data_IF_529973771252
#
_entry.id   IF_529973771252
#
_cell.length_a   1.000
_cell.length_b   1.000
_cell.length_c   1.000
_cell.angle_alpha   90.00
_cell.angle_beta   90.00
_cell.angle_gamma   90.00
#
_symmetry.space_group_name_H-M   'P 1'
#
loop_
_entity.id
_entity.type
_entity.pdbx_description
1 polymer ?
#
# COMPACT_ATOMS: atom_id res chain seq x y z
N UNK A 1 12.61 -39.01 33.33
CA UNK A 1 13.51 -37.50 33.75
C UNK A 1 12.32 -36.94 32.09
N UNK A 2 11.99 -35.89 33.15
CA UNK A 2 11.05 -34.56 32.46
C UNK A 2 11.64 -34.14 31.36
N UNK A 3 11.31 -33.88 29.89
CA UNK A 3 11.69 -33.41 28.59
C UNK A 3 10.71 -32.29 28.71
N UNK A 4 11.59 -31.06 28.07
CA UNK A 4 10.99 -29.58 28.05
C UNK A 4 11.21 -29.34 26.45
N UNK A 5 10.40 -28.57 25.84
CA UNK A 5 10.34 -28.21 24.59
C UNK A 5 11.60 -26.83 24.61
N UNK A 6 12.42 -27.28 23.50
CA UNK A 6 13.42 -25.83 23.68
C UNK A 6 12.89 -24.70 23.21
N UNK A 7 11.96 -24.70 22.61
CA UNK A 7 11.23 -23.12 21.98
C UNK A 7 10.81 -22.62 23.05
N UNK A 8 9.45 -23.04 23.77
CA UNK A 8 9.12 -22.12 24.97
C UNK A 8 8.90 -23.37 26.09
N UNK A 9 9.66 -23.56 27.03
CA UNK A 9 9.89 -24.00 27.92
C UNK A 9 9.05 -25.61 28.55
N UNK A 10 7.85 -25.82 28.07
CA UNK A 10 6.99 -26.44 28.38
C UNK A 10 7.30 -27.85 28.81
N UNK A 11 6.95 -28.79 29.90
CA UNK A 11 7.20 -30.21 29.65
C UNK A 11 6.17 -30.92 28.73
N UNK A 12 7.03 -32.14 27.93
CA UNK A 12 6.11 -32.79 27.18
C UNK A 12 6.32 -33.78 27.55
N UNK A 13 4.89 -34.96 27.49
CA UNK A 13 4.87 -36.34 27.23
C UNK A 13 6.03 -37.23 26.18
N UNK A 14 6.69 -37.50 27.14
CA UNK A 14 7.68 -39.03 26.01
C UNK A 14 7.05 -39.42 24.87
N UNK A 15 7.57 -39.14 23.51
CA UNK A 15 7.25 -39.37 22.33
C UNK A 15 5.98 -38.90 21.78
N UNK A 16 6.32 -37.79 22.19
CA UNK A 16 5.17 -36.78 21.29
C UNK A 16 6.24 -36.34 20.30
N UNK A 17 5.34 -35.83 18.82
CA UNK A 17 6.17 -35.70 17.79
C UNK A 17 5.97 -33.97 17.69
N UNK A 18 4.97 -33.67 18.58
CA UNK A 18 5.09 -31.80 18.74
C UNK A 18 4.53 -31.46 20.09
N UNK A 19 5.04 -30.03 20.22
CA UNK A 19 4.52 -29.71 21.86
C UNK A 19 3.09 -28.68 22.07
N UNK A 20 2.15 -29.50 22.69
CA UNK A 20 1.16 -29.32 22.67
C UNK A 20 0.75 -27.38 22.75
N UNK A 21 1.61 -26.74 23.35
CA UNK A 21 1.57 -25.67 23.81
C UNK A 21 2.10 -24.09 22.47
N UNK A 22 2.54 -24.93 21.99
CA UNK A 22 3.74 -23.99 20.66
C UNK A 22 4.02 -24.81 19.29
N UNK A 23 3.28 -25.58 19.17
CA UNK A 23 3.02 -26.67 18.00
C UNK A 23 4.59 -26.66 17.66
N UNK A 24 5.81 -26.57 17.95
CA UNK A 24 6.76 -27.11 17.47
C UNK A 24 7.38 -28.45 17.50
N UNK A 25 8.14 -29.06 16.78
CA UNK A 25 8.27 -30.00 16.56
C UNK A 25 9.22 -30.73 17.32
N UNK A 26 9.06 -31.62 18.12
CA UNK A 26 10.29 -32.47 19.19
C UNK A 26 11.10 -33.46 19.05
N UNK A 27 12.18 -33.69 19.32
CA UNK A 27 12.78 -34.57 18.57
C UNK A 27 12.26 -36.26 19.15
N UNK A 28 12.06 -37.05 18.30
CA UNK A 28 11.47 -38.06 18.16
C UNK A 28 12.48 -39.07 19.11
N UNK A 29 11.83 -40.11 20.11
CA UNK A 29 12.47 -40.68 20.65
C UNK A 29 12.77 -41.95 20.03
N UNK A 30 14.24 -42.54 20.07
CA UNK A 30 14.61 -43.23 19.13
C UNK A 30 14.24 -44.58 19.25
N UNK A 31 13.49 -45.69 18.60
CA UNK A 31 13.07 -46.72 18.58
C UNK A 31 14.13 -47.99 19.06
N UNK A 32 13.84 -48.99 20.14
CA UNK A 32 14.98 -49.81 20.18
C UNK A 32 14.77 -50.86 19.04
N UNK A 33 15.85 -51.28 18.31
CA UNK A 33 16.15 -51.43 17.35
C UNK A 33 15.87 -53.11 17.91
N UNK A 34 15.20 -54.08 16.34
CA UNK A 34 14.99 -54.91 16.40
C UNK A 34 16.18 -56.06 16.76
N UNK A 35 16.26 -57.22 17.36
CA UNK A 35 17.70 -57.95 17.32
C UNK A 35 17.59 -58.98 16.14
N UNK A 36 18.71 -58.94 16.03
CA UNK A 36 18.85 -60.29 14.94
C UNK A 36 20.18 -60.73 15.15
N UNK A 37 19.85 -62.10 14.68
CA UNK A 37 21.13 -63.20 15.09
C UNK A 37 22.36 -62.84 14.99
N UNK A 38 23.34 -63.93 15.53
CA UNK A 38 24.42 -64.23 15.56
C UNK A 38 24.92 -64.60 14.72
N UNK A 39 26.08 -64.13 14.07
CA UNK A 39 27.16 -65.05 12.58
C UNK A 39 27.72 -63.82 12.33
N UNK A 40 28.65 -64.39 13.23
CA UNK A 40 30.54 -64.65 12.35
C UNK A 40 31.16 -63.15 12.07
N UNK A 41 32.38 -63.00 13.29
CA UNK A 41 33.17 -61.43 12.60
C UNK A 41 34.14 -62.12 11.70
N UNK A 42 35.12 -60.95 11.61
CA UNK A 42 36.03 -60.60 10.58
C UNK A 42 36.61 -58.79 10.57
N UNK A 43 37.48 -58.32 11.39
CA UNK A 43 38.12 -56.89 10.97
C UNK A 43 37.67 -55.83 10.70
N UNK A 44 36.88 -55.33 11.53
CA UNK A 44 36.57 -53.99 12.15
C UNK A 44 38.01 -53.20 12.09
N UNK A 45 38.19 -52.60 11.34
CA UNK A 45 39.21 -51.28 11.56
C UNK A 45 39.20 -50.14 10.24
N UNK A 46 38.73 -50.63 9.27
CA UNK A 46 38.95 -49.11 7.81
C UNK A 46 37.43 -48.62 7.39
N UNK A 47 36.29 -49.42 8.16
CA UNK A 47 34.92 -48.58 8.06
C UNK A 47 34.55 -47.27 8.84
N UNK A 48 35.15 -46.97 10.02
CA UNK A 48 34.95 -45.92 10.86
C UNK A 48 35.58 -44.51 10.02
N UNK A 49 36.51 -44.82 9.09
CA UNK A 49 36.89 -43.04 8.93
C UNK A 49 36.11 -42.77 7.37
N UNK A 50 35.47 -43.94 6.78
CA UNK A 50 34.53 -43.14 5.58
C UNK A 50 32.91 -43.05 5.95
N UNK A 51 32.48 -43.71 7.23
CA UNK A 51 31.14 -42.79 7.48
C UNK A 51 31.21 -41.45 8.48
N UNK A 52 31.95 -41.00 8.84
CA UNK A 52 32.20 -39.99 10.23
C UNK A 52 32.52 -38.89 8.81
N UNK A 53 33.10 -38.85 7.79
CA UNK A 53 33.42 -37.99 7.01
C UNK A 53 32.10 -37.44 6.22
N UNK A 54 31.37 -38.34 5.60
CA UNK A 54 29.85 -38.63 5.08
C UNK A 54 28.55 -37.53 6.22
N UNK A 55 29.18 -38.57 7.06
CA UNK A 55 28.45 -37.63 7.94
C UNK A 55 28.26 -36.06 8.51
N UNK A 56 29.61 -35.77 8.07
CA UNK A 56 29.95 -34.21 8.70
C UNK A 56 29.68 -33.90 7.14
N UNK A 57 30.09 -34.03 5.92
CA UNK A 57 29.79 -33.72 4.63
C UNK A 57 28.20 -33.57 4.53
N UNK A 58 27.16 -34.15 4.82
CA UNK A 58 25.71 -34.12 4.83
C UNK A 58 25.44 -33.19 6.09
N UNK A 59 26.15 -33.22 6.57
CA UNK A 59 25.04 -31.88 8.14
C UNK A 59 26.00 -30.55 7.45
N UNK A 60 27.06 -30.22 6.71
CA UNK A 60 27.98 -29.18 6.10
C UNK A 60 27.08 -28.68 5.58
N UNK A 61 26.92 -29.56 4.39
CA UNK A 61 26.08 -29.61 3.15
C UNK A 61 24.67 -29.25 3.33
N UNK A 62 23.91 -29.69 3.83
CA UNK A 62 22.74 -29.31 4.36
C UNK A 62 22.67 -28.20 4.96
N UNK A 63 23.39 -27.86 5.83
CA UNK A 63 23.59 -26.10 6.31
C UNK A 63 24.05 -25.41 5.55
N UNK A 64 24.74 -25.27 4.54
CA UNK A 64 25.03 -24.57 3.24
C UNK A 64 24.18 -24.33 2.06
N UNK A 65 23.24 -25.68 2.33
CA UNK A 65 22.06 -25.42 1.10
C UNK A 65 20.89 -24.64 1.83
N UNK A 66 20.93 -24.86 3.43
CA UNK A 66 20.11 -23.64 3.34
C UNK A 66 20.50 -22.50 3.44
N UNK A 67 21.79 -21.99 3.85
CA UNK A 67 22.15 -20.55 3.42
C UNK A 67 21.68 -19.77 1.98
N UNK A 68 21.75 -21.34 0.84
CA UNK A 68 21.60 -20.59 -0.08
C UNK A 68 19.28 -20.85 -0.31
N UNK A 69 18.98 -21.24 0.37
CA UNK A 69 17.61 -21.04 0.18
C UNK A 69 16.80 -20.06 -0.23
N UNK A 70 15.71 -19.96 -0.88
CA UNK A 70 15.11 -18.68 -1.13
C UNK A 70 14.02 -18.39 0.11
N UNK A 71 13.98 -16.66 0.81
CA UNK A 71 13.38 -16.50 2.25
C UNK A 71 11.69 -17.13 2.00
N UNK A 72 11.38 -17.62 3.01
CA UNK A 72 9.87 -18.36 3.10
C UNK A 72 9.08 -17.05 3.54
N UNK A 73 7.97 -17.01 2.64
CA UNK A 73 7.29 -15.92 3.09
C UNK A 73 6.36 -16.33 4.59
N UNK A 74 6.69 -15.28 6.08
CA UNK A 74 6.35 -15.84 7.56
C UNK A 74 6.26 -13.88 7.57
N UNK A 75 5.22 -14.09 8.80
CA UNK A 75 5.43 -12.57 9.23
C UNK A 75 6.86 -11.80 9.42
N UNK A 76 7.91 -12.73 9.77
CA UNK A 76 9.43 -12.24 10.28
C UNK A 76 9.91 -11.75 9.41
N UNK A 77 9.59 -12.16 8.07
CA UNK A 77 10.18 -11.81 6.47
C UNK A 77 9.68 -10.63 6.24
N UNK A 78 8.19 -10.82 6.06
CA UNK A 78 7.87 -9.35 5.30
C UNK A 78 7.64 -8.29 6.70
N UNK A 79 7.64 -8.14 7.94
CA UNK A 79 7.89 -7.41 8.52
C UNK A 79 9.59 -6.90 8.31
N UNK A 80 10.25 -7.69 7.92
CA UNK A 80 11.69 -7.08 7.87
C UNK A 80 11.55 -6.19 6.90
N UNK A 81 11.00 -6.39 5.97
CA UNK A 81 10.99 -6.49 4.42
C UNK A 81 10.74 -4.56 4.43
N UNK A 82 9.43 -4.46 5.21
CA UNK A 82 8.63 -3.32 4.95
C UNK A 82 9.59 -2.49 6.48
N UNK A 83 9.67 -2.46 7.34
CA UNK A 83 10.58 -2.20 8.47
C UNK A 83 11.88 -1.65 7.34
N UNK A 84 12.64 -2.22 6.74
CA UNK A 84 14.07 -2.05 5.64
C UNK A 84 13.34 -0.76 4.59
N UNK A 85 12.18 -1.39 3.97
CA UNK A 85 11.78 -0.44 3.21
C UNK A 85 11.20 1.06 3.81
N UNK A 86 10.26 1.20 4.63
CA UNK A 86 10.24 2.43 5.60
C UNK A 86 11.23 3.39 6.53
N UNK A 87 12.37 2.72 6.90
CA UNK A 87 13.73 2.97 7.23
C UNK A 87 14.56 3.93 5.90
N UNK A 88 14.62 2.93 4.88
CA UNK A 88 15.21 3.34 3.41
C UNK A 88 14.56 4.53 2.74
N UNK A 89 12.99 4.49 2.43
CA UNK A 89 12.12 5.63 2.11
C UNK A 89 11.88 6.38 2.99
N UNK A 90 12.49 7.85 3.78
CA UNK A 90 11.99 8.75 4.39
C UNK A 90 10.64 9.10 3.28
N UNK A 91 10.33 9.87 2.65
CA UNK A 91 9.37 9.94 1.95
C UNK A 91 7.67 9.28 1.92
N UNK A 92 7.95 7.99 1.81
CA UNK A 92 6.68 6.81 1.90
C UNK A 92 6.70 6.87 3.75
N UNK A 93 7.77 7.08 4.53
CA UNK A 93 7.97 7.27 6.15
C UNK A 93 7.11 8.08 6.36
N UNK A 94 7.20 9.73 5.98
CA UNK A 94 6.82 11.01 6.28
C UNK A 94 5.24 10.88 5.82
N UNK A 95 4.59 10.26 4.65
CA UNK A 95 3.15 10.00 4.50
C UNK A 95 2.81 9.51 5.52
N UNK A 96 3.37 8.81 6.28
CA UNK A 96 2.30 8.10 6.96
C UNK A 96 2.51 8.45 8.58
N UNK A 97 3.52 9.34 8.78
CA UNK A 97 3.94 9.98 10.06
C UNK A 97 4.00 11.47 10.09
N UNK A 98 3.66 12.36 9.03
CA UNK A 98 3.62 13.35 9.04
C UNK A 98 2.40 14.50 8.38
N UNK A 99 1.72 15.20 9.06
CA UNK A 99 0.53 16.24 8.84
C UNK A 99 1.00 17.29 7.68
N UNK A 100 0.12 17.11 6.56
CA UNK A 100 0.01 18.01 5.67
C UNK A 100 -0.65 18.95 5.07
N UNK A 101 -1.59 19.01 6.04
CA UNK A 101 -3.42 19.72 5.70
C UNK A 101 -3.37 21.03 5.97
N UNK A 102 -1.75 21.98 6.56
CA UNK A 102 -1.65 23.41 7.20
C UNK A 102 -0.38 23.32 6.53
N UNK A 103 0.02 24.77 6.58
CA UNK A 103 1.61 24.97 5.72
C UNK A 103 1.86 24.92 7.44
N UNK A 104 2.30 24.15 8.28
CA UNK A 104 2.81 24.32 9.51
C UNK A 104 4.29 24.73 10.13
N UNK A 105 5.08 25.01 8.56
CA UNK A 105 6.63 25.78 8.79
C UNK A 105 6.45 27.99 8.91
N UNK A 106 4.91 28.20 8.77
CA UNK A 106 4.94 29.35 9.17
C UNK A 106 5.22 29.71 10.48
N UNK A 107 5.20 31.03 10.84
CA UNK A 107 5.45 31.20 12.49
C UNK A 107 4.24 31.87 12.70
N UNK A 108 3.14 32.57 11.60
CA UNK A 108 1.97 32.94 12.40
C UNK A 108 0.93 31.90 11.07
N UNK A 109 0.14 31.32 11.75
CA UNK A 109 -1.02 31.27 10.99
C UNK A 109 -2.46 32.04 10.82
N UNK A 110 -2.61 32.56 9.96
CA UNK A 110 -3.89 33.05 10.52
C UNK A 110 -5.42 32.32 9.73
N UNK A 111 -6.72 32.58 10.75
CA UNK A 111 -7.45 31.72 10.42
C UNK A 111 -8.61 32.66 10.40
N UNK A 112 -9.49 32.58 9.87
CA UNK A 112 -10.86 33.77 9.97
C UNK A 112 -11.62 33.25 11.08
N UNK A 113 -12.70 33.57 11.61
CA UNK A 113 -13.59 33.56 13.20
C UNK A 113 -14.37 32.59 12.24
N UNK A 114 -14.83 32.13 11.35
CA UNK A 114 -16.07 31.48 10.67
C UNK A 114 -15.43 30.00 10.59
N UNK A 115 -14.05 29.89 10.66
CA UNK A 115 -13.67 28.41 10.18
C UNK A 115 -13.22 27.79 11.55
N UNK A 116 -14.17 27.25 11.52
CA UNK A 116 -14.37 26.46 13.10
C UNK A 116 -13.02 25.02 12.94
N UNK A 117 -13.67 24.75 11.80
CA UNK A 117 -12.79 23.09 11.37
C UNK A 117 -11.40 23.30 11.92
N UNK A 118 -10.80 24.29 11.46
CA UNK A 118 -8.92 24.80 11.76
C UNK A 118 -8.28 25.47 12.73
N UNK A 119 -9.44 26.02 13.57
CA UNK A 119 -9.74 26.51 14.71
C UNK A 119 -9.54 25.53 15.78
N UNK A 120 -10.54 24.63 15.95
CA UNK A 120 -10.45 23.34 16.50
C UNK A 120 -9.07 22.56 16.21
N UNK A 121 -8.79 22.12 15.29
CA UNK A 121 -7.54 21.89 14.67
C UNK A 121 -6.73 22.61 15.36
N UNK A 122 -6.33 23.87 15.48
CA UNK A 122 -4.77 24.59 15.73
C UNK A 122 -5.28 24.45 17.74
N UNK A 123 -6.10 24.69 18.15
CA UNK A 123 -7.00 24.69 19.45
C UNK A 123 -5.79 23.37 20.07
N UNK A 124 -6.65 22.01 19.54
CA UNK A 124 -5.50 20.96 19.87
C UNK A 124 -4.19 20.94 20.16
N UNK A 125 -3.61 21.31 19.01
CA UNK A 125 -2.26 21.78 18.99
C UNK A 125 -1.06 22.89 19.90
N UNK A 126 -2.14 24.03 20.11
CA UNK A 126 -1.94 24.99 21.20
C UNK A 126 -1.77 24.03 22.96
N UNK A 127 -2.84 22.76 22.67
CA UNK A 127 -3.06 21.95 24.03
C UNK A 127 -1.59 21.40 24.11
N UNK A 128 -1.38 21.04 23.11
CA UNK A 128 0.21 19.87 22.89
C UNK A 128 1.32 21.03 22.67
N UNK A 129 1.19 22.23 23.09
CA UNK A 129 2.57 22.92 23.20
C UNK A 129 3.35 23.36 22.25
N UNK A 130 2.19 23.15 20.58
CA UNK A 130 3.13 23.20 19.52
C UNK A 130 2.77 24.89 18.83
N UNK A 131 1.96 25.29 19.39
CA UNK A 131 1.40 26.98 19.02
C UNK A 131 0.90 27.40 20.28
N UNK A 132 1.25 29.00 20.25
CA UNK A 132 0.73 29.84 21.08
C UNK A 132 -0.79 29.88 21.63
N UNK A 133 -1.27 30.15 22.58
CA UNK A 133 -2.55 30.43 22.41
C UNK A 133 -3.14 31.73 21.10
N UNK A 134 -4.24 31.48 20.68
CA UNK A 134 -4.24 32.69 19.49
C UNK A 134 -4.77 34.00 20.11
N UNK A 135 -4.52 35.13 19.05
CA UNK A 135 -4.85 36.43 19.42
C UNK A 135 -5.81 36.41 18.78
N UNK A 136 -7.03 37.25 19.01
CA UNK A 136 -7.63 37.61 18.20
C UNK A 136 -7.39 39.41 17.75
N UNK A 137 -7.64 39.19 16.34
CA UNK A 137 -6.81 40.60 15.81
C UNK A 137 -7.81 41.17 14.63
N UNK A 138 -7.84 42.09 15.12
CA UNK A 138 -9.12 42.84 13.77
C UNK A 138 -8.66 43.17 12.22
N UNK A 139 -8.78 42.59 10.86
CA UNK A 139 -8.75 42.92 9.87
C UNK A 139 -8.96 44.30 9.65
N UNK A 140 -8.09 45.91 10.21
CA UNK A 140 -8.39 46.72 9.98
C UNK A 140 -9.05 46.97 8.38
N UNK A 141 -10.23 47.85 8.37
CA UNK A 141 -10.62 48.23 6.81
C UNK A 141 -12.45 48.07 7.11
N UNK A 142 -13.16 49.17 6.47
CA UNK A 142 -14.57 48.98 6.54
C UNK A 142 -15.55 47.68 6.88
N UNK A 143 -14.88 46.25 6.25
CA UNK A 143 -15.52 45.26 6.42
C UNK A 143 -14.55 44.07 7.61
N UNK A 144 -14.22 44.70 8.48
CA UNK A 144 -12.92 44.52 10.00
C UNK A 144 -13.84 42.77 10.06
N UNK A 145 -12.95 41.58 9.65
CA UNK A 145 -13.32 40.47 9.66
C UNK A 145 -12.38 39.82 11.02
N UNK A 146 -12.93 39.54 12.30
CA UNK A 146 -11.91 38.83 13.69
C UNK A 146 -11.45 37.74 12.97
N UNK A 147 -9.67 37.90 12.87
CA UNK A 147 -8.93 36.50 12.66
C UNK A 147 -8.69 36.67 13.91
N UNK A 148 -8.30 34.97 14.49
CA UNK A 148 -7.24 34.21 14.90
C UNK A 148 -5.92 33.86 14.51
N UNK A 149 -4.71 34.60 15.13
CA UNK A 149 -3.47 34.83 15.01
C UNK A 149 -2.73 33.41 15.80
N UNK A 150 -2.24 32.21 15.27
CA UNK A 150 -1.77 31.10 15.87
C UNK A 150 -0.37 31.39 15.48
N UNK A 151 0.64 31.47 16.86
CA UNK A 151 2.09 31.66 16.58
C UNK A 151 2.55 30.05 17.13
N UNK A 152 3.40 30.14 16.30
CA UNK A 152 4.48 28.96 16.51
C UNK A 152 5.52 28.72 17.54
N UNK A 153 5.21 27.95 17.93
CA UNK A 153 6.37 27.96 19.69
C UNK A 153 7.57 26.84 19.13
N UNK A 154 8.00 27.13 20.13
CA UNK A 154 9.55 26.18 20.06
C UNK A 154 9.38 24.76 19.82
N UNK A 155 8.68 24.22 20.49
CA UNK A 155 8.45 22.50 20.61
C UNK A 155 8.03 22.73 19.34
N UNK A 156 6.71 23.13 18.63
CA UNK A 156 6.16 23.42 17.28
C UNK A 156 7.24 23.42 16.48
N UNK A 157 8.18 24.34 16.04
CA UNK A 157 9.50 24.04 15.63
C UNK A 157 10.48 23.21 15.77
N UNK A 158 10.24 22.71 16.43
CA UNK A 158 11.07 21.07 16.56
C UNK A 158 10.75 19.75 16.24
N UNK A 159 8.89 19.81 16.00
CA UNK A 159 8.44 18.85 15.71
C UNK A 159 8.17 18.57 14.11
N UNK A 160 9.19 19.72 13.55
CA UNK A 160 8.96 20.18 11.97
C UNK A 160 9.93 19.27 11.22
N UNK A 161 9.16 18.63 10.23
CA UNK A 161 10.33 17.55 9.26
C UNK A 161 9.82 18.57 7.67
N UNK A 162 11.16 20.19 7.41
CA UNK A 162 11.02 20.34 6.12
C UNK A 162 9.33 21.31 6.59
N UNK A 163 8.40 21.14 5.62
CA UNK A 163 7.20 22.32 5.72
C UNK A 163 5.59 20.69 6.70
N UNK A 164 5.98 19.53 7.17
CA UNK A 164 5.56 18.75 7.51
C UNK A 164 5.60 19.05 9.42
N UNK A 165 4.45 18.38 9.61
CA UNK A 165 4.56 18.43 11.56
C UNK A 165 4.19 16.90 11.45
N UNK A 166 5.39 16.51 12.54
CA UNK A 166 5.68 14.90 12.38
C UNK A 166 5.21 14.50 14.00
N UNK A 167 4.67 13.11 13.56
CA UNK A 167 4.54 12.55 15.49
C UNK A 167 5.34 11.72 15.94
N UNK A 168 6.37 11.32 14.90
CA UNK A 168 7.40 10.34 15.44
C UNK A 168 8.50 10.08 14.32
N UNK A 169 9.92 10.09 14.68
CA UNK A 169 10.64 9.68 13.51
C UNK A 169 10.27 8.64 13.15
N UNK A 170 9.93 7.18 13.55
CA UNK A 170 10.12 6.21 12.39
C UNK A 170 8.60 5.35 12.89
N UNK A 171 8.51 4.44 11.73
CA UNK A 171 7.34 3.61 12.81
C UNK A 171 8.36 1.48 12.64
N UNK A 172 7.60 1.17 13.25
CA UNK A 172 7.97 -0.17 13.20
C UNK A 172 6.72 -1.28 12.81
N UNK A 173 6.78 -2.38 11.97
CA UNK A 173 5.48 -3.23 11.86
C UNK A 173 5.06 -3.79 13.63
N UNK A 174 4.14 -4.13 13.89
CA UNK A 174 3.40 -4.24 15.31
C UNK A 174 2.66 -5.77 14.37
N UNK A 175 2.29 -5.80 13.44
CA UNK A 175 1.54 -6.91 13.01
C UNK A 175 1.60 -7.08 11.43
N UNK A 176 1.43 -8.34 10.86
CA UNK A 176 1.96 -8.02 9.08
C UNK A 176 0.65 -9.40 9.01
N UNK A 177 -0.10 -9.24 7.90
CA UNK A 177 -1.20 -10.30 7.43
C UNK A 177 -0.44 -10.38 5.55
N UNK A 178 -1.06 -11.85 5.04
CA UNK A 178 -1.07 -12.06 3.62
C UNK A 178 0.46 -12.13 3.57
N UNK A 179 0.84 -12.85 3.91
CA UNK A 179 2.10 -13.90 4.05
C UNK A 179 2.00 -15.34 3.33
N UNK A 180 0.57 -15.79 4.05
CA UNK A 180 -0.39 -16.44 3.25
C UNK A 180 -0.43 -16.67 1.89
N UNK A 181 -0.54 -15.91 1.51
CA UNK A 181 -1.56 -14.98 0.00
C UNK A 181 0.04 -14.96 -1.58
N UNK A 182 0.76 -16.04 -0.93
CA UNK A 182 2.13 -15.96 -1.99
C UNK A 182 1.35 -16.10 -3.61
N UNK A 183 1.72 -15.13 -4.78
CA UNK A 183 1.49 -15.78 -5.89
C UNK A 183 2.97 -15.44 -6.83
N UNK A 184 2.74 -16.18 -7.88
CA UNK A 184 4.16 -16.72 -8.47
C UNK A 184 3.24 -15.75 -9.84
N UNK A 185 3.59 -14.34 -10.19
CA UNK A 185 3.78 -13.52 -11.55
C UNK A 185 5.39 -13.30 -11.76
N UNK A 186 5.27 -14.49 -13.23
CA UNK A 186 6.44 -14.54 -14.15
C UNK A 186 7.58 -15.46 -13.57
N UNK A 187 7.46 -16.11 -13.10
CA UNK A 187 8.56 -16.83 -12.20
C UNK A 187 9.34 -16.32 -10.90
N UNK A 188 8.55 -15.05 -10.49
CA UNK A 188 8.44 -14.11 -9.24
C UNK A 188 7.91 -14.61 -8.38
N UNK A 189 7.95 -14.29 -7.41
CA UNK A 189 6.87 -14.73 -5.92
C UNK A 189 6.42 -13.53 -5.56
N UNK A 190 4.92 -12.92 -5.61
CA UNK A 190 4.93 -11.99 -5.03
C UNK A 190 3.58 -11.64 -4.10
N UNK A 191 3.22 -10.95 -3.25
CA UNK A 191 2.19 -11.09 -2.09
C UNK A 191 1.90 -9.44 -1.68
N UNK A 192 0.49 -9.34 -1.36
CA UNK A 192 0.03 -8.37 -0.89
C UNK A 192 0.28 -8.59 0.67
N UNK A 193 0.70 -7.56 1.39
CA UNK A 193 0.77 -7.58 3.18
C UNK A 193 -0.02 -6.05 3.18
N UNK A 194 -0.94 -6.79 4.60
CA UNK A 194 -1.42 -5.54 5.48
C UNK A 194 -0.61 -5.37 6.62
N UNK A 195 -0.17 -4.49 6.81
CA UNK A 195 0.48 -4.42 7.84
C UNK A 195 0.05 -2.97 9.16
N UNK A 196 0.13 -3.63 10.40
CA UNK A 196 -0.21 -2.35 11.00
C UNK A 196 1.22 -1.44 12.13
N UNK A 197 1.40 -1.00 11.86
CA UNK A 197 2.66 -0.17 12.27
C UNK A 197 2.45 0.41 13.91
N UNK A 198 3.56 0.15 14.81
CA UNK A 198 3.42 1.27 15.74
C UNK A 198 4.50 2.48 15.67
N UNK A 199 4.18 3.14 16.15
CA UNK A 199 4.97 4.43 15.98
C UNK A 199 6.52 4.18 16.82
N UNK A 200 7.66 4.41 16.27
CA UNK A 200 9.07 4.43 16.87
C UNK A 200 9.32 5.70 17.12
N UNK A 201 10.32 6.27 18.62
CA UNK A 201 10.69 7.27 18.78
C UNK A 201 9.19 8.61 18.27
N UNK A 202 8.64 8.44 19.39
CA UNK A 202 7.05 8.97 19.20
C UNK A 202 7.85 10.38 19.48
N UNK A 203 7.07 11.38 19.38
CA UNK A 203 7.43 13.12 19.56
C UNK A 203 6.86 13.40 20.85
N UNK A 204 7.49 13.70 21.38
CA UNK A 204 7.52 13.99 23.16
C UNK A 204 6.19 15.07 23.47
N UNK A 205 5.82 15.85 22.38
CA UNK A 205 4.55 16.57 22.47
C UNK A 205 3.67 15.58 22.56
N UNK A 206 3.91 14.99 21.68
CA UNK A 206 2.13 13.83 21.46
C UNK A 206 2.50 13.09 22.50
N UNK A 207 3.08 12.30 23.10
CA UNK A 207 3.47 11.79 24.33
C UNK A 207 2.37 11.90 25.82
N UNK A 208 2.62 13.66 25.13
CA UNK A 208 2.28 14.28 26.88
C UNK A 208 0.92 15.22 26.29
N UNK A 209 0.36 14.65 25.01
CA UNK A 209 -0.84 15.44 24.94
C UNK A 209 -2.36 14.67 24.81
N UNK A 210 -2.91 15.50 25.83
CA UNK A 210 -4.52 14.20 26.06
C UNK A 210 -5.33 14.31 24.43
N UNK A 211 -5.14 14.86 23.76
CA UNK A 211 -5.72 14.70 22.35
C UNK A 211 -4.84 13.53 21.27
N UNK A 212 -3.77 12.74 22.03
CA UNK A 212 -3.16 12.01 21.46
C UNK A 212 -3.80 11.06 20.14
N UNK A 213 -4.81 10.31 20.44
CA UNK A 213 -5.91 9.72 19.33
C UNK A 213 -6.23 10.58 18.86
N UNK A 214 -7.17 11.71 18.61
CA UNK A 214 -7.34 12.44 17.88
C UNK A 214 -6.47 12.98 16.97
N UNK A 215 -4.86 13.56 16.93
CA UNK A 215 -4.06 13.51 16.49
C UNK A 215 -3.84 12.79 15.20
N UNK A 216 -3.64 11.12 15.85
CA UNK A 216 -3.07 9.81 15.07
C UNK A 216 -4.24 10.02 14.03
N UNK A 217 -5.64 10.30 14.49
CA UNK A 217 -6.86 10.28 13.62
C UNK A 217 -6.67 10.61 12.60
N UNK A 218 -6.30 12.04 12.17
CA UNK A 218 -5.74 12.73 11.74
C UNK A 218 -4.60 12.60 10.12
N UNK A 219 -4.15 11.07 10.91
CA UNK A 219 -2.95 10.92 9.83
C UNK A 219 -3.70 10.31 8.85
N UNK A 220 -2.85 10.88 7.59
CA UNK A 220 -3.40 10.53 5.93
C UNK A 220 -3.90 8.29 6.56
N UNK A 221 -3.14 8.31 7.00
CA UNK A 221 -3.20 6.44 7.49
C UNK A 221 -3.53 6.30 9.24
N UNK A 222 -4.63 7.13 9.53
CA UNK A 222 -5.35 7.05 10.84
C UNK A 222 -5.24 6.25 11.81
N UNK A 223 -5.36 4.90 11.44
CA UNK A 223 -5.08 3.59 12.10
C UNK A 223 -3.80 3.12 12.16
N UNK A 224 -2.60 4.27 11.28
CA UNK A 224 -1.04 3.12 11.07
C UNK A 224 -1.46 2.16 10.37
N UNK A 225 -2.20 1.63 9.15
CA UNK A 225 -2.33 0.51 8.51
C UNK A 225 -2.02 0.93 6.95
N UNK A 226 -1.28 -0.09 6.71
CA UNK A 226 -0.95 0.04 5.60
C UNK A 226 -0.92 -1.25 4.69
N UNK A 227 -1.38 -0.97 3.02
CA UNK A 227 -1.30 -1.86 2.10
C UNK A 227 0.28 -2.14 1.13
N UNK A 228 1.05 -3.24 1.60
CA UNK A 228 2.46 -2.74 0.60
C UNK A 228 2.38 -4.21 0.03
N UNK A 229 2.62 -3.72 -1.48
CA UNK A 229 2.97 -4.95 -2.46
C UNK A 229 4.47 -5.63 -2.14
N UNK A 230 4.55 -7.18 -2.14
CA UNK A 230 5.76 -7.37 -1.98
C UNK A 230 6.58 -8.35 -3.06
N UNK A 231 7.85 -8.49 -3.30
CA UNK A 231 8.01 -9.26 -4.61
C UNK A 231 9.46 -10.09 -3.65
N UNK A 232 9.89 -11.32 -3.90
CA UNK A 232 11.02 -12.28 -3.74
C UNK A 232 12.04 -11.68 -4.80
N UNK A 233 12.94 -10.53 -4.54
CA UNK A 233 14.12 -10.52 -5.09
C UNK A 233 15.29 -10.71 -4.58
N UNK A 234 16.18 -11.46 -5.34
CA UNK A 234 17.83 -11.47 -4.79
C UNK A 234 17.62 -12.86 -3.44
N UNK A 235 16.44 -13.17 -3.76
CA UNK A 235 15.94 -14.86 -2.66
C UNK A 235 15.74 -13.73 -1.28
N UNK A 236 15.02 -12.59 -1.47
CA UNK A 236 14.76 -11.77 0.26
C UNK A 236 13.84 -10.84 -0.31
N UNK A 237 12.42 -11.11 0.18
CA UNK A 237 10.95 -10.44 0.55
C UNK A 237 11.50 -8.75 0.61
N UNK A 238 10.92 -8.05 -0.72
CA UNK A 238 11.63 -6.41 -0.59
C UNK A 238 10.01 -5.76 -1.20
N UNK A 239 9.63 -5.00 -0.55
CA UNK A 239 8.52 -3.85 -1.05
C UNK A 239 8.60 -3.72 -2.16
N UNK A 240 8.12 -3.52 -2.98
CA UNK A 240 8.08 -2.72 -4.53
C UNK A 240 6.80 -2.01 -5.03
N UNK A 241 7.25 -1.02 -5.97
CA UNK A 241 6.04 -0.40 -6.64
C UNK A 241 5.42 -1.00 -7.00
N UNK A 242 3.74 -0.92 -6.99
CA UNK A 242 2.59 -1.41 -7.39
C UNK A 242 2.42 -1.10 -9.12
N UNK A 243 2.98 0.03 -9.72
CA UNK A 243 3.39 0.29 -10.52
C UNK A 243 4.13 -0.64 -11.46
N UNK A 244 5.28 -0.94 -10.64
CA UNK A 244 6.05 -2.13 -11.35
C UNK A 244 5.75 -3.21 -11.64
N UNK A 245 4.77 -3.75 -10.17
CA UNK A 245 4.08 -5.28 -10.26
C UNK A 245 2.61 -5.18 -11.36
N UNK A 246 2.05 -3.93 -11.27
CA UNK A 246 1.30 -3.90 -12.86
C UNK A 246 1.81 -3.89 -14.09
N UNK A 247 3.25 -3.31 -14.27
CA UNK A 247 4.29 -3.41 -15.31
C UNK A 247 4.54 -4.81 -16.00
N UNK A 248 4.71 -5.47 -14.75
CA UNK A 248 5.33 -6.77 -14.78
C UNK A 248 4.03 -7.84 -15.15
N UNK A 249 3.36 -7.47 -14.71
CA UNK A 249 1.84 -8.40 -14.85
C UNK A 249 1.35 -7.89 -16.58
N UNK A 250 1.67 -6.69 -16.94
CA UNK A 250 1.00 -6.49 -18.16
C UNK A 250 2.44 -7.01 -19.28
N UNK A 251 3.39 -7.04 -18.95
CA UNK A 251 4.47 -7.52 -19.91
C UNK A 251 3.85 -9.10 -20.14
N UNK A 252 3.98 -9.93 -19.29
CA UNK A 252 3.87 -10.92 -19.01
C UNK A 252 2.26 -11.52 -19.67
N UNK A 253 1.11 -10.23 -19.55
CA UNK A 253 -0.01 -10.84 -20.22
C UNK A 253 0.34 -10.69 -21.65
N UNK A 254 1.06 -10.21 -21.76
CA UNK A 254 1.79 -9.77 -23.83
C UNK A 254 2.31 -11.00 -24.03
N UNK A 255 3.51 -11.53 -23.33
CA UNK A 255 3.59 -12.63 -23.62
C UNK A 255 3.32 -14.06 -23.63
N UNK A 256 2.50 -14.03 -22.97
CA UNK A 256 1.76 -15.39 -23.08
C UNK A 256 0.37 -15.10 -24.26
N UNK A 257 0.18 -13.55 -24.60
CA UNK A 257 -0.89 -13.50 -25.50
C UNK A 257 0.17 -13.81 -26.98
N UNK A 258 1.27 -13.59 -26.81
CA UNK A 258 2.34 -14.02 -27.69
C UNK A 258 2.34 -15.35 -27.92
N UNK A 259 3.34 -16.33 -26.84
CA UNK A 259 2.59 -17.54 -26.64
C UNK A 259 1.65 -18.53 -27.17
N UNK A 260 0.71 -18.33 -27.16
CA UNK A 260 -0.49 -18.80 -27.76
C UNK A 260 -1.03 -18.45 -28.90
N UNK A 261 -0.52 -17.90 -29.60
CA UNK A 261 -0.88 -17.16 -30.90
C UNK A 261 -0.17 -18.29 -32.07
N UNK A 262 -0.91 -19.91 -31.86
CA UNK A 262 -0.05 -20.30 -32.57
C UNK A 262 -1.44 -21.22 -33.39
N UNK A 263 -1.83 -21.04 -34.63
CA UNK A 263 -3.03 -21.11 -35.80
C UNK A 263 -4.41 -21.80 -35.23
N UNK A 264 -4.93 -20.63 -35.42
CA UNK A 264 -6.11 -20.88 -36.15
C UNK A 264 -6.77 -19.57 -36.39
N UNK A 265 -6.63 -18.92 -37.44
CA UNK A 265 -7.26 -17.74 -38.03
C UNK A 265 -8.83 -18.60 -38.23
N UNK A 266 -9.66 -18.29 -37.67
CA UNK A 266 -11.08 -18.23 -38.07
C UNK A 266 -11.60 -16.74 -37.83
N UNK A 267 -12.38 -16.26 -38.58
CA UNK A 267 -12.37 -14.67 -38.85
C UNK A 267 -13.94 -14.42 -37.23
N UNK A 268 -13.14 -14.26 -35.90
CA UNK A 268 -13.93 -14.39 -34.67
C UNK A 268 -14.30 -12.49 -34.78
N UNK A 269 -15.77 -13.05 -34.46
CA UNK A 269 -16.37 -12.03 -33.94
C UNK A 269 -16.05 -10.42 -33.51
N UNK A 270 -14.21 -9.78 -33.54
CA UNK A 270 -14.25 -8.85 -33.81
C UNK A 270 -14.28 -7.68 -35.33
N UNK A 271 -14.38 -8.50 -35.86
CA UNK A 271 -14.22 -7.53 -37.47
C UNK A 271 -15.97 -7.82 -37.61
N UNK A 272 -16.46 -8.33 -36.62
CA UNK A 272 -17.99 -7.80 -37.16
C UNK A 272 -18.59 -6.56 -35.88
N UNK A 273 -17.76 -6.48 -35.09
CA UNK A 273 -17.89 -5.00 -34.34
C UNK A 273 -16.87 -3.99 -34.90
N UNK A 274 -15.73 -4.19 -35.58
CA UNK A 274 -15.02 -3.06 -36.49
C UNK A 274 -16.18 -2.56 -37.36
N UNK A 275 -16.98 -3.39 -37.88
CA UNK A 275 -17.68 -2.74 -38.88
C UNK A 275 -19.25 -2.21 -38.30
N UNK A 276 -19.13 -2.07 -37.07
CA UNK A 276 -20.32 -1.28 -36.20
C UNK A 276 -19.52 0.35 -35.97
N UNK A 277 -18.72 0.58 -35.86
CA UNK A 277 -18.08 1.64 -34.97
C UNK A 277 -16.71 2.21 -36.07
N UNK A 278 -17.40 2.66 -36.93
CA UNK A 278 -16.77 3.68 -38.53
C UNK A 278 -17.69 4.14 -38.74
N UNK A 279 -18.51 5.27 -37.64
CA UNK A 279 -19.28 6.34 -37.71
C UNK A 279 -18.69 7.82 -36.75
N UNK A 280 -17.36 8.10 -37.22
CA UNK A 280 -17.21 9.34 -35.84
C UNK A 280 -17.78 9.98 -34.77
N UNK A 281 -17.89 8.73 -34.00
CA UNK A 281 -18.43 9.07 -31.68
C UNK A 281 -17.74 8.53 -31.23
N UNK A 282 -17.21 9.48 -30.23
CA UNK A 282 -16.71 9.00 -28.94
C UNK A 282 -17.95 7.68 -27.77
N UNK A 283 -16.83 7.13 -27.00
CA UNK A 283 -17.67 6.39 -25.96
C UNK A 283 -19.03 7.01 -24.64
N UNK A 284 -18.72 7.98 -24.92
CA UNK A 284 -19.51 8.90 -23.86
C UNK A 284 -20.96 9.59 -24.19
N UNK A 285 -21.21 9.30 -25.36
CA UNK A 285 -22.49 9.55 -26.25
C UNK A 285 -23.47 9.16 -25.48
N UNK A 286 -24.36 9.89 -24.78
CA UNK A 286 -25.63 10.04 -23.75
C UNK A 286 -25.43 10.53 -22.65
N UNK A 287 -26.46 10.31 -21.70
CA UNK A 287 -26.75 11.18 -20.20
C UNK A 287 -26.12 10.77 -19.21
N UNK A 288 -25.36 11.31 -18.32
CA UNK A 288 -24.57 11.03 -17.30
C UNK A 288 -25.05 11.68 -15.73
N UNK A 289 -25.34 11.21 -14.84
CA UNK A 289 -25.71 11.87 -13.34
C UNK A 289 -24.63 12.32 -12.62
N UNK A 290 -23.74 13.19 -12.38
CA UNK A 290 -23.49 13.48 -11.28
C UNK A 290 -24.04 13.04 -9.91
N UNK A 291 -23.59 13.25 -8.67
CA UNK A 291 -23.50 12.63 -7.48
C UNK A 291 -24.14 13.57 -7.07
N UNK A 292 -24.07 14.97 -7.26
CA UNK A 292 -25.18 16.31 -6.64
C UNK A 292 -25.85 16.35 -7.43
N UNK A 293 -26.40 15.41 -7.94
CA UNK A 293 -27.76 15.83 -9.06
C UNK A 293 -27.96 16.55 -10.43
N UNK A 294 -27.06 16.91 -10.96
CA UNK A 294 -26.33 17.74 -12.12
C UNK A 294 -26.55 16.45 -13.18
N UNK A 295 -27.15 16.52 -14.52
CA UNK A 295 -27.01 15.68 -15.31
C UNK A 295 -26.40 16.63 -16.68
N UNK A 296 -25.45 15.77 -17.18
CA UNK A 296 -24.06 15.99 -18.14
C UNK A 296 -24.73 15.20 -19.35
N UNK A 297 -25.35 15.54 -20.71
CA UNK A 297 -25.41 15.11 -21.36
C UNK A 297 -24.40 14.70 -22.88
N UNK A 298 -23.52 14.11 -23.52
CA UNK A 298 -22.64 14.29 -24.17
C UNK A 298 -23.50 13.55 -25.39
N UNK A 299 -23.03 14.84 -26.41
CA UNK A 299 -22.86 14.36 -27.82
C UNK A 299 -22.13 14.13 -28.56
N UNK A 300 -21.76 13.91 -30.12
CA UNK A 300 -20.49 13.81 -30.73
C UNK A 300 -20.05 14.80 -30.85
N UNK A 301 -20.31 15.89 -30.66
CA UNK A 301 -19.25 17.14 -30.29
C UNK A 301 -19.49 18.27 -29.70
N UNK A 302 -20.68 18.20 -28.54
CA UNK A 302 -20.81 19.02 -27.16
C UNK A 302 -21.14 18.36 -26.44
N UNK A 303 -20.72 19.06 -25.00
CA UNK A 303 -21.83 18.99 -23.73
C UNK A 303 -22.35 19.40 -23.12
N UNK A 304 -23.47 19.13 -23.14
CA UNK A 304 -24.68 19.73 -22.12
C UNK A 304 -24.62 19.52 -21.10
N UNK A 305 -24.61 20.90 -20.55
CA UNK A 305 -25.11 21.02 -18.74
C UNK A 305 -26.25 22.30 -18.63
N UNK A 306 -26.80 22.05 -18.06
CA UNK A 306 -28.50 22.32 -17.81
C UNK A 306 -28.60 23.63 -18.65
N UNK A 307 -28.93 22.46 -19.92
CA UNK A 307 -29.44 22.60 -21.35
C UNK A 307 -28.54 24.27 -21.80
N UNK A 308 -27.33 24.73 -21.01
CA UNK A 308 -26.15 25.23 -21.97
C UNK A 308 -25.06 24.27 -22.77
N UNK A 309 -24.86 23.87 -23.78
CA UNK A 309 -24.06 23.45 -24.84
C UNK A 309 -22.40 24.42 -25.18
N UNK A 310 -21.79 23.40 -24.71
CA UNK A 310 -20.36 23.96 -24.99
C UNK A 310 -19.89 22.99 -26.41
N UNK A 311 -19.34 23.86 -27.13
CA UNK A 311 -18.93 22.51 -28.30
C UNK A 311 -17.37 22.77 -28.29
N UNK A 312 -17.06 21.47 -28.82
CA UNK A 312 -15.45 20.91 -28.84
C UNK A 312 -15.44 19.93 -29.63
N UNK A 313 -14.05 19.25 -29.37
CA UNK A 313 -13.36 18.23 -30.23
C UNK A 313 -13.23 17.01 -28.75
N UNK A 314 -13.44 15.99 -29.20
CA UNK A 314 -13.41 14.69 -28.28
C UNK A 314 -12.31 13.91 -28.82
N UNK A 315 -11.03 13.66 -28.18
CA UNK A 315 -9.99 12.43 -28.71
C UNK A 315 -10.20 11.36 -27.33
N UNK A 316 -10.33 10.34 -28.34
CA UNK A 316 -10.31 9.11 -27.40
C UNK A 316 -8.76 8.04 -27.56
N UNK A 317 -8.25 7.94 -26.49
CA UNK A 317 -7.14 7.07 -26.05
C UNK A 317 -7.30 6.17 -25.15
N UNK A 318 -7.37 4.31 -25.48
CA UNK A 318 -7.84 3.56 -24.53
C UNK A 318 -9.59 3.91 -23.88
N UNK A 319 -9.29 3.90 -22.75
CA UNK A 319 -10.69 4.25 -21.35
C UNK A 319 -10.55 5.71 -21.39
N UNK A 320 -9.80 6.68 -21.88
CA UNK A 320 -9.71 8.02 -21.64
C UNK A 320 -10.09 8.65 -22.54
N UNK A 321 -11.06 9.43 -22.45
CA UNK A 321 -11.78 10.30 -23.26
C UNK A 321 -11.20 12.33 -22.88
N UNK A 322 -11.30 12.74 -23.97
CA UNK A 322 -10.58 14.22 -23.54
C UNK A 322 -11.51 15.08 -24.49
N UNK A 323 -12.28 15.75 -24.14
CA UNK A 323 -12.71 16.75 -24.22
C UNK A 323 -12.19 18.07 -24.44
N UNK A 324 -11.53 18.75 -25.46
CA UNK A 324 -11.42 20.02 -26.03
C UNK A 324 -12.30 20.96 -26.01
N UNK A 325 -13.01 22.26 -25.41
CA UNK A 325 -13.81 23.06 -26.23
C UNK A 325 -13.02 24.00 -26.89
N UNK A 326 -14.38 24.44 -27.76
CA UNK A 326 -13.86 25.39 -29.13
C UNK A 326 -14.40 26.83 -28.16
N UNK A 327 -12.93 27.77 -27.87
CA UNK A 327 -13.50 29.07 -27.45
C UNK A 327 -12.03 29.31 -26.33
N UNK A 328 -11.56 31.05 -26.33
CA UNK A 328 -10.35 31.26 -25.25
C UNK A 328 -10.89 31.06 -24.74
N UNK A 329 -10.42 30.13 -23.58
CA UNK A 329 -9.85 30.17 -22.24
C UNK A 329 -11.10 29.12 -21.41
N UNK A 330 -11.48 28.04 -22.32
CA UNK A 330 -11.52 26.64 -21.85
C UNK A 330 -10.99 25.53 -21.21
N UNK A 331 -10.79 24.62 -20.27
CA UNK A 331 -9.78 23.96 -19.82
C UNK A 331 -10.54 22.42 -20.29
N UNK A 332 -9.37 22.02 -21.13
CA UNK A 332 -9.81 20.44 -21.40
C UNK A 332 -10.32 19.31 -20.20
N UNK A 333 -11.30 19.03 -20.84
CA UNK A 333 -11.62 18.26 -19.75
C UNK A 333 -11.06 16.87 -19.79
N UNK A 334 -10.66 15.89 -19.01
CA UNK A 334 -10.66 14.40 -18.76
C UNK A 334 -11.66 13.02 -18.51
N UNK A 335 -12.07 12.57 -18.87
CA UNK A 335 -13.34 11.49 -18.85
C UNK A 335 -12.52 9.87 -18.95
N UNK A 336 -12.33 9.73 -17.88
CA UNK A 336 -11.57 8.01 -17.53
C UNK A 336 -13.23 6.95 -17.61
N UNK A 337 -13.17 6.09 -17.97
CA UNK A 337 -14.42 5.21 -18.64
C UNK A 337 -13.97 4.11 -17.11
N UNK A 338 -15.10 3.32 -16.58
CA UNK A 338 -14.52 2.26 -16.21
C UNK A 338 -14.45 1.27 -16.94
N UNK A 339 -14.68 -0.51 -17.04
CA UNK A 339 -14.53 -1.49 -17.21
C UNK A 339 -15.58 -2.01 -17.88
N UNK A 340 -16.88 -1.40 -16.96
CA UNK A 340 -18.40 -1.59 -16.68
C UNK A 340 -19.16 -0.62 -18.35
N UNK A 341 -18.25 0.27 -18.56
CA UNK A 341 -18.98 1.42 -19.24
C UNK A 341 -20.33 2.45 -18.27
N UNK A 342 -20.91 1.95 -17.51
CA UNK A 342 -21.66 2.73 -16.91
C UNK A 342 -21.04 3.52 -15.63
N UNK A 343 -20.01 4.03 -15.61
CA UNK A 343 -19.63 5.09 -14.46
C UNK A 343 -18.14 5.32 -14.96
N UNK A 344 -18.07 6.45 -15.18
CA UNK A 344 -16.33 7.37 -15.71
C UNK A 344 -16.76 8.82 -14.62
N UNK A 345 -14.71 8.94 -14.61
CA UNK A 345 -14.41 9.73 -13.52
C UNK A 345 -13.99 10.70 -14.50
N UNK A 346 -14.60 12.37 -13.88
CA UNK A 346 -13.88 13.39 -14.56
C UNK A 346 -13.42 14.13 -14.08
N UNK A 347 -11.84 14.17 -14.86
CA UNK A 347 -10.80 14.88 -14.46
C UNK A 347 -11.04 16.69 -15.24
N UNK A 348 -10.12 17.37 -14.62
CA UNK A 348 -9.77 18.54 -15.34
C UNK A 348 -8.54 18.60 -14.60
N UNK A 349 -7.28 18.89 -15.25
CA UNK A 349 -5.83 19.29 -14.83
C UNK A 349 -5.34 18.21 -14.43
N UNK A 350 -5.81 16.64 -14.43
CA UNK A 350 -5.57 15.92 -14.04
C UNK A 350 -5.86 15.53 -12.67
N UNK A 351 -6.43 16.20 -11.99
CA UNK A 351 -7.53 16.16 -10.52
C UNK A 351 -8.64 15.49 -10.92
N UNK A 352 -8.97 14.38 -10.16
CA UNK A 352 -10.68 13.98 -10.29
C UNK A 352 -11.76 14.95 -9.91
N UNK A 353 -12.56 15.20 -10.66
CA UNK A 353 -13.71 16.02 -9.92
C UNK A 353 -14.71 15.49 -8.73
N UNK A 354 -15.34 14.51 -10.09
CA UNK A 354 -16.55 13.74 -9.50
C UNK A 354 -16.77 12.73 -10.27
N UNK A 355 -17.73 11.22 -9.46
CA UNK A 355 -17.81 9.84 -10.65
C UNK A 355 -18.96 10.34 -11.06
N UNK A 356 -18.99 9.66 -12.68
CA UNK A 356 -20.22 10.01 -13.75
C UNK A 356 -21.04 8.70 -13.53
N UNK A 357 -22.30 8.21 -14.01
CA UNK A 357 -23.13 7.47 -13.77
C UNK A 357 -23.37 7.47 -14.58
N UNK A 358 -23.81 6.59 -16.14
CA UNK A 358 -24.72 6.75 -17.34
C UNK A 358 -26.02 6.45 -16.99
N UNK A 359 -27.00 7.61 -17.05
CA UNK A 359 -28.11 7.44 -17.26
C UNK A 359 -28.50 6.48 -18.11
N UNK A 360 -29.45 5.18 -18.16
CA UNK A 360 -29.95 4.57 -18.86
C UNK A 360 -31.51 5.09 -19.22
N UNK A 361 -31.38 5.37 -20.47
CA UNK A 361 -32.68 5.81 -21.11
C UNK A 361 -34.19 4.51 -21.00
#
# INVERSE_FOLDING_TARGET
>A
MAHFCTKCGTAYAPGARFCDECGNTLPAAAAPAPASPAGAGVQRRHVMIAGGVLAVVIVAGGALAWLLAPEAASASSFSRAIDAHLTADEAARDKLLCLTNLPYQKEEIRVASYDSSTRQWLDILVRSGLYAAPVEQSSGGWLAQSQFVYALAAPGKAALRGDKLCVAKGVKVAKVSGYEQVREIGGQQVAMATAKLALTDEATWLAKSADRALILQRLPHGDLEVELPLALVDKQWQVTDRAQLQQAAMSMAMAGALGNASATQGPGMLDKLKGLFSFGGHPLVGKWKAPMGGVLEFTRDSVIENAKASKGTFTTEGNVVTFAPEGAGGMAMQISLSNSNNTATLSIGGMPITVLQRVRD
#
